data_IF_328956485073
#
_entry.id   IF_328956485073
#
_cell.length_a   1.000
_cell.length_b   1.000
_cell.length_c   1.000
_cell.angle_alpha   90.00
_cell.angle_beta   90.00
_cell.angle_gamma   90.00
#
_symmetry.space_group_name_H-M   'P 1'
#
loop_
_entity.id
_entity.type
_entity.pdbx_description
1 polymer ?
#
# COMPACT_ATOMS: atom_id res chain seq x y z
N UNK A 1 8.73 -8.95 -5.04
CA UNK A 1 7.46 -7.96 -5.10
C UNK A 1 6.90 -8.43 -6.03
N UNK A 2 5.75 -8.93 -6.74
CA UNK A 2 5.43 -9.13 -8.08
C UNK A 2 4.13 -8.65 -7.67
N UNK A 3 3.76 -7.64 -9.13
CA UNK A 3 2.58 -7.52 -9.22
C UNK A 3 1.80 -7.85 -10.53
N UNK A 4 0.39 -8.43 -10.82
CA UNK A 4 -0.12 -8.50 -12.06
C UNK A 4 -1.05 -7.99 -12.20
N UNK A 5 -0.93 -6.85 -13.57
CA UNK A 5 -2.35 -6.16 -13.90
C UNK A 5 -3.00 -7.00 -15.29
N UNK A 6 -4.74 -7.09 -14.26
CA UNK A 6 -5.05 -7.77 -15.47
C UNK A 6 -6.27 -6.69 -16.08
N UNK A 7 -6.35 -6.75 -17.41
CA UNK A 7 -7.06 -5.66 -18.18
C UNK A 7 -8.69 -6.15 -18.70
N UNK A 8 -9.36 -5.73 -18.14
CA UNK A 8 -10.70 -6.48 -18.22
C UNK A 8 -11.09 -5.26 -19.83
N UNK A 9 -12.15 -6.01 -20.52
CA UNK A 9 -13.29 -5.05 -21.21
C UNK A 9 -13.85 -3.80 -20.73
N UNK A 10 -14.16 -2.75 -21.67
CA UNK A 10 -14.09 -1.21 -21.03
C UNK A 10 -13.30 -0.59 -20.11
N UNK A 11 -11.65 -1.29 -20.26
CA UNK A 11 -10.33 -0.64 -19.72
C UNK A 11 -10.17 -0.58 -18.45
N UNK A 12 -11.18 -1.34 -17.67
CA UNK A 12 -11.32 -1.61 -16.12
C UNK A 12 -9.92 -2.79 -16.21
N UNK A 13 -8.82 -2.02 -15.09
CA UNK A 13 -7.60 -2.82 -15.25
C UNK A 13 -7.72 -2.94 -13.34
N UNK A 14 -7.53 -3.89 -13.12
CA UNK A 14 -7.41 -4.77 -11.66
C UNK A 14 -5.89 -5.22 -11.44
N UNK A 15 -5.88 -4.62 -10.72
CA UNK A 15 -3.97 -4.87 -10.37
C UNK A 15 -3.98 -5.95 -9.33
N UNK A 16 -3.02 -7.44 -9.26
CA UNK A 16 -3.35 -8.68 -8.50
C UNK A 16 -1.47 -8.71 -7.71
N UNK A 17 -2.10 -8.78 -6.50
CA UNK A 17 -0.76 -8.71 -5.57
C UNK A 17 -0.13 -10.44 -5.93
N UNK A 18 0.78 -10.47 -6.03
CA UNK A 18 1.11 -11.82 -6.70
C UNK A 18 2.30 -11.99 -5.27
N UNK A 19 2.74 -11.48 -4.59
CA UNK A 19 3.58 -11.96 -3.32
C UNK A 19 3.33 -10.91 -2.19
N UNK A 20 2.94 -11.42 -0.80
CA UNK A 20 3.13 -10.58 0.42
C UNK A 20 4.02 -9.08 0.19
N UNK A 21 3.96 -7.99 0.08
CA UNK A 21 5.15 -7.07 0.46
C UNK A 21 6.00 -7.48 1.95
N UNK A 22 4.92 -7.72 2.57
CA UNK A 22 5.86 -7.61 3.73
C UNK A 22 6.60 -8.73 4.53
N UNK A 23 6.01 -9.98 4.00
CA UNK A 23 6.75 -11.38 4.20
C UNK A 23 7.27 -11.69 3.35
N UNK A 24 6.62 -11.54 1.85
CA UNK A 24 7.45 -12.46 0.84
C UNK A 24 6.04 -13.51 0.35
N UNK A 25 5.48 -13.87 1.65
CA UNK A 25 4.40 -15.15 1.04
C UNK A 25 3.84 -14.55 -0.56
N UNK A 26 3.71 -15.93 -1.28
CA UNK A 26 3.36 -16.16 -2.34
C UNK A 26 1.98 -16.11 -2.46
N UNK A 27 0.88 -15.72 -3.04
CA UNK A 27 -0.73 -15.74 -2.57
C UNK A 27 -1.07 -16.22 -4.16
N UNK A 28 -2.36 -17.28 -3.66
CA UNK A 28 -2.90 -18.53 -4.67
C UNK A 28 -3.67 -17.41 -5.08
N UNK A 29 -4.27 -17.57 -6.67
CA UNK A 29 -5.35 -16.89 -7.09
C UNK A 29 -6.69 -17.11 -6.47
N UNK A 30 -7.26 -17.79 -5.93
CA UNK A 30 -8.35 -17.64 -5.15
C UNK A 30 -8.23 -17.79 -3.61
N UNK A 31 -7.25 -16.72 -3.13
CA UNK A 31 -6.87 -16.78 -1.82
C UNK A 31 -7.54 -15.42 -1.51
N UNK A 32 -8.19 -15.14 -0.23
CA UNK A 32 -8.25 -13.77 0.49
C UNK A 32 -7.25 -13.14 0.64
N UNK A 33 -6.52 -12.16 -0.16
CA UNK A 33 -5.25 -11.50 0.45
C UNK A 33 -5.38 -10.63 1.74
N UNK A 34 -6.75 -10.07 1.47
CA UNK A 34 -7.13 -9.00 2.64
C UNK A 34 -6.87 -9.62 3.77
N UNK A 35 -7.22 -10.62 4.14
CA UNK A 35 -6.67 -11.62 5.57
C UNK A 35 -5.36 -11.81 6.04
N UNK A 36 -4.56 -12.18 5.02
CA UNK A 36 -3.25 -12.32 5.08
C UNK A 36 -2.89 -11.41 5.37
N UNK A 37 -3.22 -9.69 4.56
CA UNK A 37 -2.29 -8.67 4.77
C UNK A 37 -3.37 -7.74 5.95
N UNK A 38 -4.07 -8.62 6.94
CA UNK A 38 -4.76 -7.82 8.15
C UNK A 38 -3.98 -8.46 9.11
N UNK A 39 -2.89 -10.07 9.05
CA UNK A 39 -2.08 -10.34 10.06
C UNK A 39 -1.05 -9.81 10.09
N UNK A 40 -0.32 -8.72 9.41
CA UNK A 40 0.63 -7.49 9.61
C UNK A 40 1.08 -6.55 10.31
N UNK A 41 1.35 -6.26 11.25
CA UNK A 41 1.48 -4.69 11.45
C UNK A 41 1.75 -4.06 10.73
N UNK A 42 1.63 -2.71 11.09
CA UNK A 42 1.83 -1.54 10.25
C UNK A 42 3.50 -1.73 10.28
N UNK A 43 4.01 -1.92 11.18
CA UNK A 43 5.65 -1.75 10.96
C UNK A 43 6.33 -2.73 10.15
N UNK A 44 5.41 -4.19 9.80
CA UNK A 44 6.33 -4.60 8.53
C UNK A 44 6.43 -4.44 7.49
N UNK A 45 5.48 -3.04 7.21
CA UNK A 45 5.34 -2.15 5.67
C UNK A 45 5.95 -1.45 5.99
N UNK A 46 6.90 -1.04 7.12
CA UNK A 46 7.83 0.51 7.01
C UNK A 46 6.48 1.37 7.29
N UNK A 47 5.64 1.26 7.89
CA UNK A 47 5.31 2.58 8.17
C UNK A 47 4.56 2.74 9.80
N UNK A 48 4.63 3.62 10.45
CA UNK A 48 4.21 4.01 11.39
C UNK A 48 3.30 2.84 12.38
N UNK A 49 3.40 2.92 13.61
CA UNK A 49 2.96 1.87 14.90
C UNK A 49 1.04 3.08 14.43
N UNK A 50 0.07 1.70 14.31
CA UNK A 50 -1.42 1.92 14.66
C UNK A 50 -1.28 3.08 15.95
N UNK A 51 -2.18 3.98 15.38
CA UNK A 51 -2.14 5.16 16.45
C UNK A 51 -1.35 6.17 16.96
N UNK A 52 -0.06 6.31 16.40
CA UNK A 52 1.19 6.82 16.24
C UNK A 52 0.18 8.13 15.00
N UNK A 53 -0.23 9.41 15.43
CA UNK A 53 -0.50 10.68 14.37
C UNK A 53 1.31 11.39 14.70
N UNK A 54 1.85 11.29 13.64
CA UNK A 54 2.86 12.76 13.73
C UNK A 54 1.95 13.60 13.32
N UNK A 55 2.21 14.55 14.36
CA UNK A 55 2.02 15.97 14.66
C UNK A 55 2.35 16.51 13.07
N UNK A 56 1.35 16.68 12.32
CA UNK A 56 2.17 17.67 10.63
C UNK A 56 2.47 18.91 11.61
N UNK A 57 3.44 19.04 11.78
CA UNK A 57 3.87 20.66 12.01
C UNK A 57 2.99 21.24 10.80
N UNK A 58 1.74 22.12 11.47
CA UNK A 58 1.26 23.07 10.31
C UNK A 58 2.47 24.45 9.95
N UNK A 59 3.12 23.90 9.69
CA UNK A 59 4.32 25.02 8.90
C UNK A 59 3.33 25.29 7.12
N UNK A 60 2.55 26.08 7.19
CA UNK A 60 2.26 26.40 6.03
C UNK A 60 3.49 26.86 5.05
N UNK A 61 3.04 25.85 3.98
CA UNK A 61 4.19 25.38 2.74
C UNK A 61 4.50 27.12 2.37
N UNK A 62 5.98 27.74 3.01
CA UNK A 62 5.97 28.92 2.08
C UNK A 62 6.34 28.87 0.57
N UNK A 63 5.01 29.00 0.09
CA UNK A 63 4.93 29.46 -1.44
C UNK A 63 5.87 30.26 -1.69
N UNK A 64 6.82 30.11 -2.35
CA UNK A 64 7.86 30.79 -2.83
C UNK A 64 6.81 31.75 -4.28
N UNK A 65 7.48 32.67 -4.34
CA UNK A 65 7.17 34.09 -5.29
C UNK A 65 8.31 33.49 -5.90
N UNK A 66 8.71 33.05 -6.96
CA UNK A 66 9.78 33.72 -8.08
C UNK A 66 8.96 35.06 -8.71
N UNK A 67 9.84 36.26 -8.93
CA UNK A 67 9.90 36.98 -9.45
C UNK A 67 9.55 38.45 -8.82
#
# INVERSE_FOLDING_TARGET
>A
MSLRVVTYQRSQRRIHLETCPACGYDFDRDEFRHNHIASHDPEDFGLQPLGETVRVADSPAAGGRRE
#
